data_IF_580427417055
#
_entry.id   IF_580427417055
#
_cell.length_a   1.000
_cell.length_b   1.000
_cell.length_c   1.000
_cell.angle_alpha   90.00
_cell.angle_beta   90.00
_cell.angle_gamma   90.00
#
_symmetry.space_group_name_H-M   'P 1'
#
loop_
_entity.id
_entity.type
_entity.pdbx_description
1 polymer ?
#
# COMPACT_ATOMS: atom_id res chain seq x y z
N UNK A 1 10.04 -41.70 -14.59
CA UNK A 1 9.85 -40.96 -15.30
C UNK A 1 8.48 -40.49 -14.30
N UNK A 2 8.29 -38.77 -14.33
CA UNK A 2 7.00 -38.39 -13.82
C UNK A 2 6.51 -38.26 -12.19
N UNK A 3 6.95 -37.42 -11.25
CA UNK A 3 5.82 -36.96 -10.11
C UNK A 3 5.00 -36.37 -10.62
N UNK A 4 3.56 -36.17 -9.69
CA UNK A 4 2.58 -35.23 -10.09
C UNK A 4 3.13 -33.89 -9.50
N UNK A 5 2.99 -32.77 -10.03
CA UNK A 5 2.54 -31.39 -9.58
C UNK A 5 1.07 -31.77 -8.56
N UNK A 6 1.54 -31.43 -7.43
CA UNK A 6 0.65 -31.03 -6.76
C UNK A 6 0.30 -29.87 -7.11
N UNK A 7 -1.17 -28.86 -7.27
CA UNK A 7 -1.70 -27.54 -7.06
C UNK A 7 -1.03 -26.77 -6.35
N UNK A 8 -0.70 -26.29 -6.38
CA UNK A 8 -0.54 -25.18 -5.02
C UNK A 8 -1.73 -23.99 -4.81
N UNK A 9 -2.13 -24.37 -3.63
CA UNK A 9 -3.85 -23.72 -3.49
C UNK A 9 -3.38 -22.38 -3.57
N UNK A 10 -3.72 -21.07 -4.29
CA UNK A 10 -3.82 -19.80 -4.40
C UNK A 10 -4.10 -19.65 -2.92
N UNK A 11 -3.77 -19.35 -1.89
CA UNK A 11 -3.64 -18.56 -0.85
C UNK A 11 -4.15 -17.40 -1.47
N UNK A 12 -5.31 -16.71 -1.30
CA UNK A 12 -6.04 -15.38 -1.42
C UNK A 12 -4.89 -14.38 -0.46
N UNK A 13 -4.27 -13.91 -1.23
CA UNK A 13 -3.51 -12.96 -0.42
C UNK A 13 -3.94 -12.08 -0.07
N UNK A 14 -3.86 -12.13 1.50
CA UNK A 14 -4.10 -11.25 2.45
C UNK A 14 -3.46 -9.70 1.62
N UNK A 15 -3.86 -8.31 1.38
CA UNK A 15 -3.09 -7.60 0.52
C UNK A 15 -2.12 -7.20 1.48
N UNK A 16 -0.86 -7.44 1.20
CA UNK A 16 0.33 -7.12 2.18
C UNK A 16 0.30 -5.78 2.82
N UNK A 17 -0.42 -5.05 3.40
CA UNK A 17 0.12 -3.84 4.04
C UNK A 17 0.78 -3.43 4.86
N UNK A 18 2.01 -3.71 4.39
CA UNK A 18 3.08 -4.14 4.62
C UNK A 18 3.75 -2.44 4.01
N UNK A 19 5.01 -1.64 4.62
CA UNK A 19 6.04 -0.53 4.24
C UNK A 19 6.45 -0.33 3.02
N UNK A 20 5.00 0.29 2.47
CA UNK A 20 5.42 0.21 0.71
C UNK A 20 3.50 0.01 0.02
N UNK A 21 2.97 -0.60 0.32
CA UNK A 21 1.45 -1.34 0.24
C UNK A 21 0.53 0.06 -0.61
N UNK A 22 -0.21 0.32 -1.34
CA UNK A 22 -1.02 1.39 -1.39
C UNK A 22 -1.75 1.96 -0.07
N UNK A 23 -2.55 1.03 0.77
CA UNK A 23 -2.67 0.98 1.91
C UNK A 23 -2.19 1.76 2.57
N UNK A 24 -0.51 1.54 3.11
CA UNK A 24 0.28 1.94 4.09
C UNK A 24 0.44 3.55 3.64
N UNK A 25 0.89 3.84 2.27
CA UNK A 25 0.59 5.32 1.82
C UNK A 25 -0.22 6.11 1.76
N UNK A 26 -1.83 5.86 1.96
CA UNK A 26 -3.10 6.80 2.01
C UNK A 26 -2.55 6.80 3.61
N UNK A 27 -2.55 5.73 4.82
CA UNK A 27 -2.63 5.96 6.16
C UNK A 27 -1.08 7.14 6.45
N UNK A 28 -0.09 6.81 5.68
CA UNK A 28 1.47 8.32 6.01
C UNK A 28 0.81 9.37 5.25
N UNK A 29 0.37 9.41 4.32
CA UNK A 29 -0.16 10.60 3.62
C UNK A 29 -1.11 11.49 4.63
N UNK A 30 -2.17 10.78 5.40
CA UNK A 30 -3.54 11.09 6.61
C UNK A 30 -2.28 11.31 7.80
N UNK A 31 -1.43 10.50 8.10
CA UNK A 31 -0.60 10.71 9.78
C UNK A 31 0.17 11.65 9.36
N UNK A 32 1.12 12.13 8.17
CA UNK A 32 1.74 13.59 8.18
C UNK A 32 0.40 14.28 7.32
N UNK A 33 -0.82 15.01 7.99
CA UNK A 33 -1.43 15.72 6.91
C UNK A 33 -1.61 16.05 5.45
N UNK A 34 -1.41 15.39 4.61
CA UNK A 34 -0.74 15.64 3.50
C UNK A 34 -2.62 15.56 2.91
N UNK A 35 -2.79 16.14 1.55
CA UNK A 35 -3.31 15.93 0.35
C UNK A 35 -3.07 14.56 -0.24
N UNK A 36 -4.04 14.00 -0.44
CA UNK A 36 -4.28 12.54 -1.19
C UNK A 36 -3.23 12.82 -2.30
N UNK A 37 -1.76 12.13 -2.54
CA UNK A 37 -0.84 12.08 -3.35
C UNK A 37 0.28 10.85 -3.32
N UNK A 38 -0.12 9.78 -3.88
CA UNK A 38 0.07 8.96 -3.43
C UNK A 38 1.94 8.89 -3.73
N UNK A 39 2.52 9.12 -3.21
CA UNK A 39 4.04 9.27 -2.56
C UNK A 39 4.50 7.84 -1.98
N UNK A 40 5.76 7.19 -2.78
CA UNK A 40 6.87 6.36 -2.40
C UNK A 40 7.88 6.97 -1.84
N UNK A 41 8.10 6.72 -0.63
CA UNK A 41 9.28 6.76 -0.08
C UNK A 41 10.78 5.95 -1.15
N UNK A 42 11.71 6.60 -1.65
CA UNK A 42 12.62 5.38 -2.28
C UNK A 42 14.11 5.55 -1.33
N UNK A 43 14.44 5.08 -0.63
CA UNK A 43 15.61 5.23 0.25
C UNK A 43 16.72 4.72 -0.79
N UNK A 44 17.79 5.98 -1.11
CA UNK A 44 18.40 6.88 -0.76
C UNK A 44 17.83 8.19 -1.80
N UNK A 45 16.59 8.26 -2.50
CA UNK A 45 16.24 8.44 -3.67
C UNK A 45 15.25 9.75 -2.90
N UNK A 46 14.84 9.37 -1.80
CA UNK A 46 13.50 10.50 -1.53
C UNK A 46 12.52 10.18 -1.56
N UNK A 47 11.52 11.19 -1.83
CA UNK A 47 10.55 10.42 -2.53
C UNK A 47 9.92 10.83 -3.90
N UNK A 48 9.14 9.91 -4.28
CA UNK A 48 9.12 9.66 -5.74
C UNK A 48 7.66 9.57 -6.03
N UNK A 49 7.05 10.09 -6.66
CA UNK A 49 4.88 10.29 -6.71
C UNK A 49 5.36 8.87 -7.91
N UNK A 50 4.59 7.92 -6.99
CA UNK A 50 4.14 6.71 -7.75
C UNK A 50 2.49 6.77 -8.19
N UNK A 51 2.07 7.18 -9.54
CA UNK A 51 0.66 7.06 -9.97
C UNK A 51 0.22 6.27 -9.56
N UNK A 52 -1.04 5.59 -8.89
CA UNK A 52 -1.98 4.44 -8.95
C UNK A 52 -2.36 4.16 -10.33
N UNK A 53 -1.94 3.27 -11.09
CA UNK A 53 -3.31 3.31 -12.34
C UNK A 53 -4.48 1.96 -12.26
N UNK A 54 -4.02 1.03 -11.28
CA UNK A 54 -5.02 0.09 -10.98
C UNK A 54 -5.76 0.78 -10.06
N UNK A 55 -7.29 0.72 -10.63
CA UNK A 55 -8.32 0.84 -9.65
C UNK A 55 -7.93 0.64 -8.26
N UNK A 56 -7.50 -1.07 -7.53
CA UNK A 56 -7.70 -1.82 -6.86
C UNK A 56 -6.96 -0.86 -5.71
N UNK A 57 -5.94 -0.93 -6.30
CA UNK A 57 -4.66 0.11 -5.86
C UNK A 57 -5.08 1.29 -5.06
N UNK A 58 -5.94 2.17 -6.12
CA UNK A 58 -6.57 3.40 -5.68
C UNK A 58 -7.53 3.04 -4.51
N UNK A 59 -8.44 2.24 -4.51
CA UNK A 59 -9.50 1.91 -3.58
C UNK A 59 -8.50 1.69 -2.14
N UNK A 60 -7.43 0.73 -2.06
CA UNK A 60 -7.23 0.73 -1.10
C UNK A 60 -5.86 1.95 -0.52
N UNK A 61 -5.62 2.57 -1.09
CA UNK A 61 -4.45 3.83 -0.85
C UNK A 61 -5.69 4.82 -0.45
N UNK A 62 -6.95 4.80 -0.91
CA UNK A 62 -7.80 5.49 -0.21
C UNK A 62 -8.67 5.39 1.60
N UNK A 63 -8.81 3.96 1.18
CA UNK A 63 -9.22 3.28 2.02
C UNK A 63 -7.90 3.58 3.65
N UNK A 64 -6.89 3.31 3.03
CA UNK A 64 -5.89 3.59 4.35
C UNK A 64 -5.37 5.18 4.57
N UNK A 65 -6.01 6.29 3.99
CA UNK A 65 -6.46 7.64 4.01
C UNK A 65 -7.41 7.71 4.42
N UNK A 66 -8.59 7.08 4.69
CA UNK A 66 -9.76 7.73 5.57
C UNK A 66 -9.47 6.48 6.98
N UNK A 67 -9.09 5.43 6.86
CA UNK A 67 -8.88 4.88 8.28
C UNK A 67 -7.97 5.53 9.12
N UNK A 68 -6.70 6.07 8.51
CA UNK A 68 -5.29 6.38 9.23
C UNK A 68 -5.38 5.51 10.99
N UNK A 69 -5.13 4.59 10.86
CA UNK A 69 -4.94 4.01 11.62
C UNK A 69 -3.24 4.17 12.10
N UNK A 70 -2.63 4.81 11.67
CA UNK A 70 -1.43 5.41 12.42
C UNK A 70 -1.51 6.41 13.25
N UNK A 71 -3.05 6.92 13.19
CA UNK A 71 -3.73 8.63 14.09
C UNK A 71 -3.03 9.45 13.28
N UNK A 72 -3.22 10.94 13.18
CA UNK A 72 -2.90 11.94 12.83
C UNK A 72 -1.54 12.14 13.91
N UNK A 73 -0.49 12.33 13.30
CA UNK A 73 0.90 13.14 13.98
C UNK A 73 0.31 14.07 14.54
N UNK A 74 0.25 14.35 15.91
CA UNK A 74 0.15 15.48 16.67
C UNK A 74 1.25 16.42 16.92
N UNK A 75 2.22 17.01 15.99
CA UNK A 75 3.22 18.01 15.93
C UNK A 75 3.14 19.14 15.42
#
# INVERSE_FOLDING_TARGET
MTAPLRASTAVAAIPNRGSGSPYARGDADRYYGRCPRPEKWLDPLGRVRVPLTDPEEVEEYLLGYRENPSDEKEW
#
